data_IF_533147402736
#
_entry.id   IF_533147402736
#
_cell.length_a   1.000
_cell.length_b   1.000
_cell.length_c   1.000
_cell.angle_alpha   90.00
_cell.angle_beta   90.00
_cell.angle_gamma   90.00
#
_symmetry.space_group_name_H-M   'P 1'
#
loop_
_entity.id
_entity.type
_entity.pdbx_description
1 polymer ?
#
# COMPACT_ATOMS: atom_id res chain seq x y z
N UNK A 1 -1.74 -15.92 17.36
CA UNK A 1 -1.59 -16.27 16.16
C UNK A 1 0.17 -15.74 16.21
N UNK A 2 0.89 -16.82 14.91
CA UNK A 2 2.08 -16.41 14.91
C UNK A 2 2.31 -16.28 12.87
N UNK A 3 3.50 -16.01 13.20
CA UNK A 3 4.00 -16.34 11.35
C UNK A 3 3.13 -17.50 10.64
N UNK A 4 3.66 -19.02 11.48
CA UNK A 4 3.70 -20.04 11.18
C UNK A 4 1.95 -19.87 10.74
N UNK A 5 0.93 -19.73 11.49
CA UNK A 5 -0.40 -19.55 11.21
C UNK A 5 -1.19 -18.97 10.62
N UNK A 6 -0.21 -17.61 9.93
CA UNK A 6 -0.46 -16.89 8.48
C UNK A 6 0.20 -17.10 6.98
N UNK A 7 1.25 -17.92 7.43
CA UNK A 7 2.11 -17.88 6.03
C UNK A 7 1.25 -18.84 4.88
N UNK A 8 0.32 -19.66 5.51
CA UNK A 8 -0.30 -20.56 3.85
C UNK A 8 -1.16 -19.62 3.72
N UNK A 9 -1.67 -18.53 4.27
CA UNK A 9 -2.57 -16.89 3.63
C UNK A 9 -1.66 -16.58 2.90
N UNK A 10 -0.68 -16.05 3.21
CA UNK A 10 0.08 -15.30 2.39
C UNK A 10 0.88 -15.95 1.41
N UNK A 11 1.05 -17.07 1.11
CA UNK A 11 1.32 -17.86 0.12
C UNK A 11 0.15 -18.02 -0.63
N UNK A 12 -1.35 -17.90 -0.57
CA UNK A 12 -2.52 -18.13 -0.83
C UNK A 12 -2.92 -16.85 -1.87
N UNK A 13 -2.39 -15.24 -0.93
CA UNK A 13 -2.49 -13.98 -1.45
C UNK A 13 -1.69 -13.95 -2.69
N UNK A 14 -0.03 -14.43 -2.77
CA UNK A 14 0.69 -14.08 -3.18
C UNK A 14 0.20 -14.84 -4.43
N UNK A 15 0.02 -16.30 -5.07
CA UNK A 15 -0.60 -16.81 -5.43
C UNK A 15 -1.72 -16.55 -6.59
N UNK A 16 -2.59 -15.49 -5.87
CA UNK A 16 -4.23 -15.25 -6.02
C UNK A 16 -3.38 -13.94 -7.09
N UNK A 17 -2.69 -13.03 -6.37
CA UNK A 17 -2.78 -11.65 -6.91
C UNK A 17 -1.35 -11.41 -7.83
N UNK A 18 -0.39 -12.54 -7.62
CA UNK A 18 0.83 -12.17 -8.50
C UNK A 18 1.66 -11.62 -8.30
N UNK A 19 2.93 -11.77 -7.08
CA UNK A 19 3.49 -10.76 -6.48
C UNK A 19 4.69 -10.75 -8.04
N UNK A 20 4.93 -9.72 -7.97
CA UNK A 20 6.68 -9.98 -8.99
C UNK A 20 7.51 -9.54 -7.59
N UNK A 21 8.97 -10.37 -7.49
CA UNK A 21 10.15 -10.35 -6.42
C UNK A 21 10.97 -10.86 -6.75
N UNK A 22 12.10 -10.87 -5.98
CA UNK A 22 13.16 -11.68 -5.78
C UNK A 22 13.16 -12.56 -4.03
N UNK A 23 13.53 -13.62 -4.39
CA UNK A 23 13.90 -14.36 -3.21
C UNK A 23 15.26 -13.57 -2.94
N UNK A 24 15.43 -13.99 -1.97
CA UNK A 24 16.62 -13.32 -0.86
C UNK A 24 17.06 -14.37 0.13
N UNK A 25 16.24 -15.06 0.23
CA UNK A 25 16.53 -16.44 1.71
C UNK A 25 16.70 -15.30 3.12
N UNK A 26 16.50 -14.27 3.15
CA UNK A 26 16.41 -13.53 4.37
C UNK A 26 15.41 -13.53 5.10
N UNK A 27 15.77 -14.09 7.03
CA UNK A 27 14.96 -14.37 8.13
C UNK A 27 14.02 -13.41 8.87
N UNK A 28 14.38 -12.35 8.45
CA UNK A 28 13.81 -10.82 8.73
C UNK A 28 12.46 -10.43 7.26
N UNK A 29 12.88 -10.61 6.01
CA UNK A 29 12.15 -11.11 5.17
C UNK A 29 11.56 -11.79 4.65
N UNK A 30 11.04 -13.04 5.26
CA UNK A 30 10.74 -14.20 4.31
C UNK A 30 10.16 -14.38 3.21
N UNK A 31 10.86 -15.35 2.14
CA UNK A 31 10.26 -15.20 0.85
C UNK A 31 9.21 -16.02 0.75
N UNK A 32 8.11 -15.42 -0.81
CA UNK A 32 7.13 -15.61 -0.64
C UNK A 32 6.83 -15.83 -2.55
N UNK A 33 5.64 -16.30 -2.86
CA UNK A 33 5.76 -17.17 -3.96
C UNK A 33 5.37 -15.67 -5.28
N UNK A 34 6.34 -15.67 -5.87
CA UNK A 34 6.93 -14.28 -6.98
C UNK A 34 6.54 -15.09 -8.20
N UNK A 35 6.25 -14.32 -9.34
CA UNK A 35 6.32 -14.20 -10.49
C UNK A 35 7.58 -13.99 -10.61
N UNK A 36 8.10 -13.70 -11.63
CA UNK A 36 9.71 -13.03 -12.15
C UNK A 36 9.81 -11.42 -11.33
N UNK A 37 11.06 -10.82 -10.76
CA UNK A 37 11.33 -10.07 -10.58
C UNK A 37 11.55 -9.23 -12.15
N UNK A 38 11.35 -7.49 -11.72
CA UNK A 38 11.26 -6.84 -12.39
C UNK A 38 13.31 -6.39 -12.54
N UNK A 39 13.71 -6.15 -13.07
CA UNK A 39 15.13 -5.39 -13.13
C UNK A 39 15.33 -4.14 -12.66
N UNK A 40 16.31 -3.79 -11.65
CA UNK A 40 17.03 -2.88 -11.13
C UNK A 40 17.63 -2.00 -12.33
N UNK A 41 17.36 -0.83 -12.37
CA UNK A 41 17.74 0.31 -13.57
C UNK A 41 19.36 0.63 -12.92
N UNK A 42 19.58 1.34 -14.03
CA UNK A 42 20.99 1.39 -14.10
C UNK A 42 21.58 2.42 -12.83
N UNK A 43 20.93 3.24 -12.43
CA UNK A 43 21.04 4.17 -11.16
C UNK A 43 20.89 3.59 -10.29
N UNK A 44 19.42 2.38 -9.82
CA UNK A 44 19.78 1.71 -8.99
C UNK A 44 20.81 0.48 -8.54
N UNK A 45 21.31 0.18 -9.46
CA UNK A 45 22.34 -0.90 -9.33
C UNK A 45 24.00 -0.01 -9.09
N UNK A 46 23.99 1.27 -9.65
CA UNK A 46 25.44 1.79 -8.41
C UNK A 46 24.70 1.96 -7.35
N UNK A 47 24.00 2.42 -6.91
CA UNK A 47 23.65 2.10 -5.28
C UNK A 47 23.40 0.84 -4.42
N UNK A 48 23.23 -0.62 -5.25
CA UNK A 48 23.35 -1.50 -4.64
C UNK A 48 24.72 -1.85 -4.60
N UNK A 49 25.49 -1.62 -6.03
CA UNK A 49 26.97 -1.92 -5.75
C UNK A 49 27.62 -0.75 -4.58
N UNK A 50 27.27 0.28 -4.63
CA UNK A 50 27.95 0.66 -3.58
C UNK A 50 27.70 0.50 -2.13
N UNK A 51 26.24 0.26 -1.76
CA UNK A 51 26.08 -0.56 -0.61
C UNK A 51 26.62 -1.36 -0.18
N UNK A 52 26.66 -2.38 -1.44
CA UNK A 52 27.64 -3.19 -1.30
C UNK A 52 28.89 -3.64 -0.68
N UNK A 53 29.96 -2.35 -1.00
CA UNK A 53 30.97 -2.28 -0.83
C UNK A 53 31.11 -1.79 0.03
N UNK A 54 30.54 -0.96 0.67
CA UNK A 54 30.30 -0.54 1.87
C UNK A 54 29.94 -0.89 3.31
N UNK A 55 28.75 -1.90 3.31
CA UNK A 55 28.40 -2.70 4.08
C UNK A 55 28.69 -3.69 3.88
N UNK A 56 29.59 -5.13 3.14
CA UNK A 56 29.93 -6.46 2.83
C UNK A 56 28.93 -7.42 3.63
N UNK A 57 27.88 -8.10 2.87
CA UNK A 57 27.15 -9.03 3.44
C UNK A 57 26.09 -8.11 4.65
N UNK A 58 26.17 -7.84 5.15
CA UNK A 58 25.32 -7.05 5.96
C UNK A 58 24.15 -6.05 5.58
N UNK A 59 24.32 -5.52 4.69
CA UNK A 59 23.07 -4.94 3.99
C UNK A 59 22.60 -5.04 2.27
N UNK A 60 21.50 -5.11 2.17
CA UNK A 60 21.33 -5.50 1.05
C UNK A 60 20.47 -4.42 0.11
N UNK A 61 20.67 -4.16 -0.55
CA UNK A 61 19.75 -3.57 -1.85
C UNK A 61 18.84 -4.17 -2.82
N UNK A 62 17.63 -4.63 -3.12
CA UNK A 62 17.27 -5.64 -4.20
C UNK A 62 15.74 -4.97 -4.75
N UNK A 63 15.40 -5.40 -5.45
CA UNK A 63 14.05 -4.88 -6.10
C UNK A 63 13.14 -5.13 -5.37
N UNK A 64 12.21 -3.97 -5.24
CA UNK A 64 10.72 -3.93 -4.51
C UNK A 64 10.21 -5.35 -4.83
N UNK A 65 8.71 -6.24 -4.17
CA UNK A 65 8.13 -6.89 -4.15
C UNK A 65 7.09 -6.14 -4.59
N UNK A 66 6.09 -6.24 -5.50
CA UNK A 66 5.07 -5.39 -5.95
C UNK A 66 4.31 -6.34 -6.52
N UNK A 67 3.04 -5.86 -6.19
CA UNK A 67 1.52 -6.38 -7.12
C UNK A 67 1.55 -6.11 -8.41
N UNK A 68 2.51 -6.26 -9.40
CA UNK A 68 2.36 -5.57 -10.82
C UNK A 68 2.84 -7.28 -11.15
N UNK A 69 1.94 -7.27 -12.51
CA UNK A 69 2.58 -8.86 -12.90
C UNK A 69 3.30 -8.49 -14.26
N UNK A 70 4.61 -9.45 -13.88
CA UNK A 70 5.61 -9.49 -14.86
C UNK A 70 5.68 -10.29 -16.21
N UNK A 71 4.35 -11.10 -15.79
CA UNK A 71 3.94 -12.29 -16.70
C UNK A 71 2.32 -12.46 -16.31
N UNK A 72 2.10 -13.30 -17.37
CA UNK A 72 0.69 -13.13 -17.84
C UNK A 72 -0.55 -14.20 -16.49
N UNK A 73 -1.13 -13.71 -16.11
CA UNK A 73 -1.28 -14.29 -14.29
C UNK A 73 -2.60 -14.39 -14.15
N UNK A 74 -3.36 -15.30 -13.81
CA UNK A 74 -4.86 -15.78 -13.52
C UNK A 74 -6.01 -15.16 -14.68
N UNK A 75 -6.09 -14.96 -15.66
CA UNK A 75 -6.48 -14.62 -16.75
C UNK A 75 -6.21 -12.66 -16.94
N UNK A 76 -4.75 -12.39 -16.18
CA UNK A 76 -4.57 -10.63 -16.41
C UNK A 76 -3.49 -10.67 -16.94
N UNK A 77 -3.37 -9.65 -18.13
CA UNK A 77 -2.07 -9.54 -18.67
C UNK A 77 -0.53 -8.84 -18.07
N UNK A 78 0.56 -9.39 -18.50
CA UNK A 78 1.77 -8.93 -18.10
C UNK A 78 2.17 -7.15 -18.01
N UNK A 79 2.59 -6.33 -16.84
CA UNK A 79 2.32 -5.44 -16.82
C UNK A 79 3.17 -4.44 -18.45
N UNK A 80 2.59 -3.46 -19.39
CA UNK A 80 3.17 -2.91 -20.31
C UNK A 80 3.87 -1.39 -20.18
N UNK A 81 4.14 -1.26 -18.50
CA UNK A 81 4.94 -0.39 -18.15
C UNK A 81 4.94 1.05 -18.57
N UNK A 82 3.48 1.51 -18.82
CA UNK A 82 2.62 2.74 -19.71
C UNK A 82 3.03 3.71 -18.30
N UNK A 83 2.37 3.33 -16.91
CA UNK A 83 2.18 4.31 -16.20
C UNK A 83 1.15 5.62 -16.51
N UNK A 84 0.78 6.25 -15.91
CA UNK A 84 1.05 6.51 -14.17
C UNK A 84 0.19 5.39 -13.36
N UNK A 85 0.53 4.73 -12.46
CA UNK A 85 -0.22 3.94 -12.25
C UNK A 85 -1.18 3.98 -10.79
N UNK A 86 -1.19 5.44 -10.28
CA UNK A 86 -1.78 5.88 -9.17
C UNK A 86 -3.05 6.62 -9.84
N UNK A 87 -3.31 6.94 -11.46
CA UNK A 87 -4.27 6.57 -11.59
C UNK A 87 -5.48 5.49 -12.52
N UNK A 88 -5.26 4.39 -11.89
CA UNK A 88 -5.68 3.41 -12.56
C UNK A 88 -4.25 2.62 -13.23
N UNK A 89 -5.14 1.42 -14.06
CA UNK A 89 -4.49 0.61 -14.87
C UNK A 89 -5.37 -0.04 -15.87
N UNK A 90 -5.59 0.38 -17.13
CA UNK A 90 -6.08 0.31 -18.03
C UNK A 90 -6.10 -1.11 -18.55
N UNK A 91 -4.84 -2.19 -18.22
CA UNK A 91 -4.20 -2.85 -18.74
C UNK A 91 -4.92 -4.21 -17.83
N UNK A 92 -5.24 -3.45 -16.58
CA UNK A 92 -5.63 -4.82 -15.37
C UNK A 92 -4.28 -5.39 -14.97
N UNK A 93 -2.96 -5.11 -14.79
CA UNK A 93 -1.83 -5.96 -15.09
C UNK A 93 -1.19 -5.46 -13.56
N UNK A 94 -2.00 -4.71 -12.69
CA UNK A 94 -1.54 -4.32 -11.15
C UNK A 94 -2.78 -5.20 -10.48
N UNK A 95 -2.45 -5.12 -9.17
CA UNK A 95 -3.51 -5.70 -8.07
C UNK A 95 -4.69 -4.46 -7.67
N UNK A 96 -5.79 -4.50 -7.97
CA UNK A 96 -6.88 -3.93 -7.50
C UNK A 96 -7.79 -4.64 -7.17
N UNK A 97 -8.98 -4.23 -5.90
CA UNK A 97 -10.18 -4.67 -6.08
C UNK A 97 -11.00 -5.33 -7.48
N UNK A 98 -10.77 -3.90 -8.09
CA UNK A 98 -11.81 -3.95 -9.39
C UNK A 98 -10.86 -4.53 -10.24
N UNK A 99 -9.69 -4.45 -10.45
CA UNK A 99 -8.62 -5.34 -11.63
C UNK A 99 -8.77 -6.89 -10.90
N UNK A 100 -8.90 -7.20 -9.75
CA UNK A 100 -8.73 -8.89 -9.66
C UNK A 100 -9.85 -9.59 -8.16
N UNK A 101 -9.82 -9.15 -7.52
CA UNK A 101 -10.91 -9.50 -6.73
C UNK A 101 -12.38 -9.63 -7.03
N UNK A 102 -12.75 -8.47 -7.03
CA UNK A 102 -14.31 -8.19 -7.85
C UNK A 102 -14.54 -9.04 -8.70
N UNK A 103 -13.65 -8.81 -9.93
CA UNK A 103 -13.98 -9.89 -11.04
C UNK A 103 -14.38 -11.37 -10.38
N UNK A 104 -13.06 -11.97 -9.70
CA UNK A 104 -13.16 -13.59 -9.40
C UNK A 104 -14.70 -13.79 -8.89
N UNK A 105 -15.12 -12.89 -7.70
CA UNK A 105 -15.97 -12.67 -6.86
C UNK A 105 -17.28 -12.58 -7.66
N UNK A 106 -17.26 -11.91 -8.53
CA UNK A 106 -18.81 -11.31 -9.87
C UNK A 106 -18.69 -13.06 -10.07
N UNK A 107 -17.47 -13.90 -11.23
CA UNK A 107 -17.29 -14.70 -11.78
C UNK A 107 -18.66 -16.17 -11.16
N UNK A 108 -18.46 -16.14 -9.34
CA UNK A 108 -18.96 -16.81 -8.71
C UNK A 108 -20.85 -17.00 -8.83
N UNK A 109 -20.59 -16.09 -9.58
CA UNK A 109 -22.50 -15.62 -9.79
C UNK A 109 -23.46 -15.77 -8.36
N UNK A 110 -21.73 -14.64 -6.98
CA UNK A 110 -22.77 -15.11 -5.79
C UNK A 110 -22.95 -13.64 -4.96
N UNK A 111 -22.06 -13.02 -5.83
CA UNK A 111 -21.52 -11.33 -5.71
C UNK A 111 -22.72 -10.40 -6.05
N UNK A 112 -23.51 -9.18 -5.04
CA UNK A 112 -24.04 -8.18 -5.11
C UNK A 112 -23.38 -7.01 -4.84
N UNK A 113 -23.22 -6.38 -6.02
CA UNK A 113 -22.33 -4.76 -5.33
C UNK A 113 -23.63 -3.59 -5.35
N UNK A 114 -23.57 -3.06 -4.10
CA UNK A 114 -24.23 -1.68 -4.07
C UNK A 114 -23.57 -0.58 -3.65
N UNK A 115 -23.05 -0.12 -5.09
CA UNK A 115 -22.50 1.39 -4.69
C UNK A 115 -22.86 2.53 -4.29
N UNK A 116 -22.32 3.41 -3.77
CA UNK A 116 -23.04 4.64 -2.92
C UNK A 116 -23.90 3.77 -1.63
N UNK A 117 -23.18 2.93 -1.00
CA UNK A 117 -23.78 2.32 0.10
C UNK A 117 -22.97 2.96 1.33
N UNK A 118 -23.27 4.12 2.22
CA UNK A 118 -22.78 4.51 2.91
C UNK A 118 -23.17 3.62 4.69
N UNK A 119 -22.41 3.13 5.07
CA UNK A 119 -22.80 2.37 5.95
C UNK A 119 -22.80 3.71 7.36
N UNK A 120 -23.92 3.54 8.18
CA UNK A 120 -24.31 4.46 9.69
C UNK A 120 -23.96 3.38 10.22
N UNK A 121 -24.36 2.21 10.74
CA UNK A 121 -24.17 1.44 11.86
C UNK A 121 -24.74 0.01 11.78
N UNK A 122 -24.20 -0.64 12.67
CA UNK A 122 -24.41 -2.03 12.29
C UNK A 122 -25.38 -2.59 13.01
N UNK A 123 -26.84 -3.27 12.88
CA UNK A 123 -27.46 -3.38 13.69
C UNK A 123 -27.22 -4.40 14.50
N UNK A 124 -27.59 -4.54 15.97
CA UNK A 124 -27.20 -5.57 16.29
C UNK A 124 -28.46 -5.99 17.23
N UNK A 125 -29.04 -7.38 18.03
CA UNK A 125 -29.87 -7.86 18.95
C UNK A 125 -28.85 -8.08 20.40
N UNK A 126 -29.43 -7.73 21.10
CA UNK A 126 -28.80 -7.44 22.88
C UNK A 126 -28.82 -8.44 23.33
N UNK A 127 -30.32 -9.11 23.13
CA UNK A 127 -31.09 -10.23 23.61
C UNK A 127 -29.95 -11.44 23.46
N UNK A 128 -29.83 -11.88 21.85
CA UNK A 128 -28.77 -12.75 21.36
C UNK A 128 -27.38 -12.96 21.24
N UNK A 129 -27.12 -11.35 21.37
CA UNK A 129 -25.51 -10.94 21.26
C UNK A 129 -25.23 -11.04 20.19
N UNK A 130 -26.07 -10.89 18.57
CA UNK A 130 -25.35 -11.22 17.82
C UNK A 130 -25.90 -9.66 16.97
N UNK A 131 -24.72 -9.08 15.78
CA UNK A 131 -25.17 -8.60 14.99
C UNK A 131 -26.19 -9.02 13.99
N UNK A 132 -27.52 -8.24 13.40
CA UNK A 132 -28.17 -8.61 12.49
C UNK A 132 -28.78 -8.12 11.06
N UNK A 133 -27.69 -7.35 11.07
CA UNK A 133 -27.71 -6.53 9.35
C UNK A 133 -26.44 -4.81 9.85
N UNK A 134 -27.00 -4.05 8.82
CA UNK A 134 -26.43 -2.82 8.58
C UNK A 134 -27.93 -1.60 8.38
N UNK A 135 -27.45 -0.26 8.98
CA UNK A 135 -28.08 0.45 8.44
C UNK A 135 -27.29 1.48 7.62
N UNK A 136 -27.57 1.80 6.54
CA UNK A 136 -26.85 2.43 5.21
C UNK A 136 -27.85 3.86 4.88
N UNK A 137 -26.78 4.93 4.41
CA UNK A 137 -27.92 5.92 3.80
C UNK A 137 -27.12 5.71 2.49
N UNK A 138 -27.86 5.94 1.06
CA UNK A 138 -27.81 5.99 0.12
C UNK A 138 -27.13 6.92 -0.34
N UNK A 139 -25.60 7.09 -0.66
CA UNK A 139 -25.10 8.07 -1.02
C UNK A 139 -25.48 9.14 -2.02
N UNK A 140 -26.47 8.99 -3.10
CA UNK A 140 -26.87 9.69 -4.62
C UNK A 140 -28.38 10.14 -3.66
N UNK A 141 -29.37 9.60 -2.93
CA UNK A 141 -30.70 9.99 -2.64
C UNK A 141 -30.70 10.60 -1.37
N UNK A 142 -29.59 10.25 0.03
CA UNK A 142 -29.86 10.36 1.31
C UNK A 142 -30.66 9.73 2.11
N UNK A 143 -31.22 8.44 1.32
CA UNK A 143 -32.44 7.66 1.82
C UNK A 143 -32.05 6.36 2.44
N UNK A 144 -32.20 6.79 4.00
CA UNK A 144 -32.07 5.34 5.01
C UNK A 144 -32.31 4.12 4.36
N UNK A 145 -31.74 3.41 4.14
CA UNK A 145 -32.25 1.43 4.20
C UNK A 145 -31.35 0.85 5.16
N UNK A 146 -32.51 -0.20 5.24
CA UNK A 146 -31.39 -1.43 6.22
C UNK A 146 -31.57 -2.84 5.25
N UNK A 147 -30.34 -3.56 5.42
CA UNK A 147 -29.94 -4.35 5.15
C UNK A 147 -30.16 -5.27 6.56
N UNK A 148 -30.90 -6.90 6.37
CA UNK A 148 -30.82 -8.02 7.35
C UNK A 148 -29.56 -8.86 6.70
N UNK A 149 -28.55 -9.19 7.87
CA UNK A 149 -27.62 -10.29 7.41
C UNK A 149 -27.20 -11.11 8.73
N UNK A 150 -27.05 -12.39 8.32
CA UNK A 150 -26.49 -13.71 9.02
C UNK A 150 -24.96 -13.12 9.91
N UNK A 151 -24.12 -12.95 9.01
CA UNK A 151 -23.02 -11.98 9.00
C UNK A 151 -22.15 -11.31 8.84
N UNK A 152 -21.75 -10.41 9.11
CA UNK A 152 -21.38 -9.10 8.89
C UNK A 152 -19.94 -9.15 8.86
N UNK A 153 -19.25 -8.84 7.83
CA UNK A 153 -17.62 -8.57 7.70
C UNK A 153 -17.52 -7.03 7.38
N UNK A 154 -16.55 -6.62 8.51
CA UNK A 154 -16.30 -4.77 8.30
C UNK A 154 -15.27 -4.97 7.86
N UNK A 155 -15.23 -4.31 7.00
CA UNK A 155 -13.89 -4.29 6.09
C UNK A 155 -14.23 -2.42 5.34
N UNK A 156 -14.13 -1.40 6.03
CA UNK A 156 -14.40 -0.02 5.96
C UNK A 156 -13.14 1.11 6.02
N UNK A 157 -11.75 0.17 5.43
CA UNK A 157 -10.47 0.40 6.51
C UNK A 157 -10.62 1.09 7.92
N UNK A 158 -9.32 1.38 8.10
CA UNK A 158 -8.80 1.68 9.36
C UNK A 158 -9.55 2.31 9.96
N UNK A 159 -10.07 4.24 9.92
CA UNK A 159 -10.41 5.03 10.31
C UNK A 159 -12.17 4.54 10.56
N UNK A 160 -12.76 4.42 9.33
CA UNK A 160 -14.09 4.09 8.98
C UNK A 160 -14.45 2.67 9.74
N UNK A 161 -13.67 1.62 9.99
CA UNK A 161 -14.41 0.27 10.52
C UNK A 161 -14.35 0.97 12.15
N UNK A 162 -13.31 1.41 12.70
CA UNK A 162 -13.49 1.98 14.20
C UNK A 162 -14.96 2.88 14.37
N UNK A 163 -14.79 3.85 13.48
CA UNK A 163 -16.05 4.92 13.35
C UNK A 163 -17.35 4.50 12.95
N UNK A 164 -17.64 2.82 12.40
CA UNK A 164 -18.49 2.21 12.01
C UNK A 164 -19.03 1.56 13.53
N UNK A 165 -18.09 1.04 14.10
CA UNK A 165 -18.14 0.18 15.43
C UNK A 165 -18.77 1.51 16.80
N UNK A 166 -17.88 2.75 16.70
CA UNK A 166 -17.86 3.54 17.78
C UNK A 166 -19.84 3.99 17.71
N UNK A 167 -20.37 4.28 16.32
CA UNK A 167 -21.16 4.83 16.45
C UNK A 167 -22.76 3.30 16.42
N UNK A 168 -22.30 2.18 16.30
CA UNK A 168 -22.99 1.10 16.32
C UNK A 168 -23.36 1.25 18.27
N UNK A 169 -22.09 1.73 18.80
CA UNK A 169 -22.02 0.89 20.05
C UNK A 169 -21.43 -0.07 20.51
N UNK A 170 -21.03 -1.08 19.89
CA UNK A 170 -20.84 -2.20 20.22
C UNK A 170 -19.46 -2.74 20.07
N UNK A 171 -18.83 -3.82 20.52
CA UNK A 171 -17.22 -4.15 20.01
C UNK A 171 -16.45 -3.65 20.89
N UNK A 172 -16.93 -2.57 21.82
CA UNK A 172 -15.90 -1.78 22.67
C UNK A 172 -15.74 -1.98 24.24
N UNK A 173 -15.83 -3.41 24.35
CA UNK A 173 -15.92 -4.08 25.95
C UNK A 173 -14.31 -3.53 26.85
N UNK A 174 -13.59 -3.44 25.38
CA UNK A 174 -11.77 -3.40 26.15
C UNK A 174 -11.80 -1.93 25.80
N UNK A 175 -12.80 -0.99 25.38
CA UNK A 175 -12.01 0.02 25.39
C UNK A 175 -11.11 0.52 24.39
N UNK A 176 -10.58 -0.25 23.61
CA UNK A 176 -9.62 -0.24 22.63
C UNK A 176 -10.44 -0.08 21.10
N UNK A 177 -11.78 0.20 21.17
CA UNK A 177 -11.91 0.47 19.03
C UNK A 177 -11.71 2.17 19.52
N UNK A 178 -11.33 2.26 18.08
CA UNK A 178 -10.32 3.84 17.66
C UNK A 178 -9.27 3.91 18.26
N UNK A 179 -8.46 3.73 19.41
CA UNK A 179 -7.38 3.32 19.75
C UNK A 179 -6.27 2.63 19.01
N UNK A 180 -5.09 2.70 19.74
CA UNK A 180 -3.88 2.52 19.33
C UNK A 180 -3.33 2.82 17.40
N UNK A 181 -3.92 3.72 16.71
CA UNK A 181 -3.79 4.26 15.59
C UNK A 181 -2.25 4.12 15.26
N UNK A 182 -2.26 3.46 14.11
CA UNK A 182 -0.64 3.28 13.32
C UNK A 182 -0.26 3.51 12.35
N UNK A 183 0.45 4.34 11.86
CA UNK A 183 0.89 4.28 10.41
C UNK A 183 2.75 4.10 10.77
N UNK A 184 3.06 4.23 9.35
CA UNK A 184 4.79 4.22 9.00
C UNK A 184 5.26 5.52 9.03
N UNK A 185 6.31 5.95 10.53
CA UNK A 185 6.89 6.67 10.58
C UNK A 185 7.93 6.75 8.82
N UNK A 186 7.57 7.90 8.11
CA UNK A 186 8.46 7.90 6.58
C UNK A 186 9.18 9.13 6.68
N UNK A 187 10.35 9.23 6.51
CA UNK A 187 11.49 10.12 6.43
C UNK A 187 12.53 9.62 5.54
N UNK A 188 13.64 10.71 5.41
CA UNK A 188 14.81 10.66 5.09
C UNK A 188 14.76 10.56 2.96
N UNK A 189 16.11 11.02 2.63
CA UNK A 189 15.89 11.10 1.11
C UNK A 189 17.67 11.28 0.69
N UNK A 190 17.86 11.15 -0.25
CA UNK A 190 19.82 11.30 -1.07
C UNK A 190 19.22 11.05 -2.24
N UNK A 191 19.51 12.36 -3.05
CA UNK A 191 19.93 13.12 -4.36
C UNK A 191 20.88 13.00 -4.26
N UNK A 192 21.25 11.79 -5.66
CA UNK A 192 22.68 11.66 -5.78
C UNK A 192 22.60 11.64 -7.45
N UNK A 193 23.73 12.33 -8.22
CA UNK A 193 23.98 11.71 -9.78
C UNK A 193 24.56 10.84 -10.06
N UNK A 194 23.51 10.01 -11.00
CA UNK A 194 24.26 8.50 -11.68
C UNK A 194 24.34 9.10 -13.29
N UNK A 195 24.71 8.19 -13.86
CA UNK A 195 25.30 8.98 -15.66
C UNK A 195 24.74 7.22 -16.39
N UNK A 196 23.91 7.03 -16.78
CA UNK A 196 23.19 6.66 -17.47
C UNK A 196 21.71 6.17 -18.22
N UNK A 197 21.20 5.62 -18.42
CA UNK A 197 20.06 5.65 -19.35
C UNK A 197 19.54 4.78 -19.25
N UNK A 198 17.66 4.92 -19.34
CA UNK A 198 16.51 3.76 -18.59
C UNK A 198 15.36 3.84 -19.89
N UNK A 199 14.60 3.06 -20.31
CA UNK A 199 13.85 3.12 -21.05
C UNK A 199 12.33 2.75 -20.21
N UNK A 200 11.28 3.54 -20.28
CA UNK A 200 10.01 2.66 -19.83
C UNK A 200 10.00 3.25 -18.15
N UNK A 201 8.27 2.86 -17.97
CA UNK A 201 7.96 3.41 -16.61
C UNK A 201 7.68 2.47 -15.59
N UNK A 202 9.07 1.69 -15.12
CA UNK A 202 8.60 0.40 -13.90
C UNK A 202 7.98 1.01 -12.93
N UNK A 203 7.27 0.69 -12.74
CA UNK A 203 6.07 0.74 -11.71
C UNK A 203 6.96 0.01 -9.77
N UNK A 204 7.67 0.18 -9.76
CA UNK A 204 8.43 -0.31 -8.88
C UNK A 204 9.86 0.54 -8.25
N UNK A 205 10.00 -0.19 -6.88
CA UNK A 205 11.58 1.14 -6.66
C UNK A 205 12.53 -0.14 -6.25
N UNK A 206 13.36 0.11 -5.44
CA UNK A 206 14.42 -0.96 -4.79
C UNK A 206 13.59 -1.33 -3.10
N UNK A 207 13.96 -2.26 -2.94
CA UNK A 207 14.23 -2.03 -1.00
C UNK A 207 15.38 -2.59 -0.48
N UNK A 208 15.81 -2.08 0.57
CA UNK A 208 16.77 -1.71 2.03
C UNK A 208 15.53 -3.11 2.70
N UNK A 209 16.13 -4.30 3.03
CA UNK A 209 15.37 -4.92 4.42
C UNK A 209 16.21 -4.17 5.44
N UNK A 210 14.88 -4.65 5.99
CA UNK A 210 15.25 -4.53 7.65
C UNK A 210 16.36 -4.87 8.05
N UNK A 211 17.50 -4.12 8.79
CA UNK A 211 19.54 -4.63 9.25
C UNK A 211 19.22 -4.17 10.51
N UNK A 212 18.46 -3.08 11.40
CA UNK A 212 18.28 -3.26 12.56
C UNK A 212 17.87 -3.56 13.89
N UNK A 213 18.43 -4.52 14.50
CA UNK A 213 18.08 -5.28 15.87
C UNK A 213 17.68 -6.70 14.91
N UNK A 214 18.64 -7.06 14.70
CA UNK A 214 18.52 -8.33 13.76
C UNK A 214 20.24 -9.36 14.57
N UNK A 215 20.05 -10.64 14.39
CA UNK A 215 21.13 -10.72 15.26
C UNK A 215 21.69 -10.49 16.30
N UNK A 216 23.00 -10.11 16.76
CA UNK A 216 23.75 -9.43 17.63
C UNK A 216 23.65 -8.36 17.83
N UNK A 217 23.45 -7.46 17.19
CA UNK A 217 23.34 -5.77 16.42
C UNK A 217 22.17 -5.25 17.54
N UNK A 218 22.17 -4.90 18.76
CA UNK A 218 21.31 -4.14 19.53
C UNK A 218 21.10 -2.54 19.76
N UNK A 219 20.36 -1.94 19.46
CA UNK A 219 20.04 -0.78 19.60
C UNK A 219 19.00 -0.28 20.25
N UNK A 220 19.24 0.79 21.01
CA UNK A 220 18.04 1.07 22.04
C UNK A 220 16.71 1.52 21.19
N UNK A 221 16.65 1.90 19.70
CA UNK A 221 15.23 1.41 19.19
C UNK A 221 14.97 -0.03 19.46
N UNK A 222 13.55 0.06 19.58
CA UNK A 222 12.98 -1.23 19.90
C UNK A 222 12.89 -2.17 18.69
N UNK A 223 12.47 -1.99 17.27
CA UNK A 223 12.32 -2.24 16.25
C UNK A 223 12.85 -2.14 14.79
N UNK A 224 12.16 -1.93 14.35
CA UNK A 224 13.53 -2.00 12.76
C UNK A 224 12.82 -0.98 11.76
N UNK A 225 13.27 -0.84 10.99
CA UNK A 225 13.32 0.21 9.71
C UNK A 225 13.49 -0.29 8.26
N UNK A 226 13.14 -0.34 7.39
CA UNK A 226 13.56 -0.67 6.04
C UNK A 226 13.33 0.86 5.15
N UNK A 227 14.37 0.27 4.26
CA UNK A 227 13.90 1.65 3.01
C UNK A 227 13.54 1.12 1.64
N UNK A 228 12.40 1.99 0.89
CA UNK A 228 12.45 1.90 -0.13
C UNK A 228 12.23 3.39 -1.26
N UNK A 229 13.18 3.05 -2.02
CA UNK A 229 13.72 4.13 -3.00
C UNK A 229 13.65 3.91 -4.21
N UNK A 230 14.25 4.86 -5.15
CA UNK A 230 14.30 3.97 -6.52
C UNK A 230 15.50 5.38 -7.38
N UNK A 231 15.85 5.25 -8.22
CA UNK A 231 16.99 6.18 -9.21
C UNK A 231 15.67 6.53 -10.28
N UNK A 232 15.78 7.59 -10.60
CA UNK A 232 15.08 8.36 -11.84
C UNK A 232 15.80 9.73 -12.47
N UNK A 233 15.27 9.98 -13.51
CA UNK A 233 16.08 10.99 -14.48
C UNK A 233 15.32 12.68 -14.24
N UNK A 234 15.08 13.52 -14.18
CA UNK A 234 14.05 15.18 -14.18
C UNK A 234 14.00 14.54 -15.66
N UNK A 235 12.66 15.13 -15.31
CA UNK A 235 11.84 14.83 -17.23
C UNK A 235 11.73 16.68 -17.31
N UNK A 236 11.29 16.77 -18.45
CA UNK A 236 11.13 18.10 -19.44
C UNK A 236 10.47 19.14 -17.98
N UNK A 237 9.85 18.42 -16.89
CA UNK A 237 9.41 19.04 -15.81
C UNK A 237 10.18 19.89 -14.81
N UNK A 238 11.49 19.79 -15.03
CA UNK A 238 12.22 20.79 -13.88
C UNK A 238 12.55 21.68 -15.14
N UNK A 239 12.03 22.27 -16.16
CA UNK A 239 11.75 23.54 -16.84
C UNK A 239 10.64 24.47 -15.86
N UNK A 240 9.61 24.03 -15.07
CA UNK A 240 8.75 25.03 -14.39
C UNK A 240 9.32 25.71 -13.37
N UNK A 241 10.98 25.53 -13.46
CA UNK A 241 11.36 25.81 -12.08
C UNK A 241 12.66 27.35 -13.20
N UNK A 242 12.76 27.07 -14.13
CA UNK A 242 14.03 27.82 -15.13
C UNK A 242 12.95 28.81 -15.51
N UNK A 243 14.03 29.46 -15.54
CA UNK A 243 13.44 30.91 -16.13
C UNK A 243 14.14 30.69 -17.76
N UNK A 244 13.29 31.01 -18.93
CA UNK A 244 13.31 30.71 -20.14
C UNK A 244 11.94 30.48 -20.97
N UNK A 245 12.04 30.42 -22.02
CA UNK A 245 10.51 30.48 -23.22
C UNK A 245 11.54 30.26 -24.86
N UNK A 246 10.08 30.03 -25.44
CA UNK A 246 11.17 29.78 -26.91
C UNK A 246 11.65 28.62 -27.54
N UNK A 247 12.13 28.71 -28.69
CA UNK A 247 12.38 27.10 -29.07
C UNK A 247 13.73 26.38 -28.65
N UNK A 248 14.80 27.35 -28.37
CA UNK A 248 15.35 26.72 -27.08
C UNK A 248 15.24 26.43 -26.19
N UNK A 249 14.76 26.98 -25.40
CA UNK A 249 14.34 26.48 -23.99
C UNK A 249 13.67 25.28 -24.45
N UNK A 250 12.46 24.95 -25.29
CA UNK A 250 12.00 23.61 -25.49
C UNK A 250 13.52 22.68 -26.05
N UNK A 251 14.01 23.17 -27.07
CA UNK A 251 15.42 22.29 -27.09
C UNK A 251 16.21 21.55 -25.87
N UNK A 252 16.30 22.40 -25.06
CA UNK A 252 17.29 22.46 -23.93
C UNK A 252 16.53 21.44 -23.00
N UNK A 253 15.26 21.87 -22.59
CA UNK A 253 14.10 20.08 -22.48
C UNK A 253 14.07 19.26 -22.72
N UNK A 254 14.51 18.63 -24.07
CA UNK A 254 14.09 17.53 -24.96
C UNK A 254 15.23 16.60 -24.49
N UNK A 255 16.47 16.88 -24.00
CA UNK A 255 17.56 16.26 -23.22
C UNK A 255 16.87 15.38 -21.55
N UNK A 256 17.18 14.01 -21.28
CA UNK A 256 16.74 13.69 -19.90
C UNK A 256 17.11 14.99 -18.77
N UNK A 257 16.95 15.74 -18.06
CA UNK A 257 17.51 15.76 -16.83
C UNK A 257 18.58 15.08 -16.32
N UNK A 258 19.14 15.44 -15.17
CA UNK A 258 20.28 14.62 -14.37
C UNK A 258 19.83 13.65 -13.23
N UNK A 259 20.51 12.43 -13.18
CA UNK A 259 20.01 11.59 -12.13
C UNK A 259 19.68 12.09 -11.02
N UNK A 260 18.40 11.51 -10.22
CA UNK A 260 18.60 11.52 -8.72
C UNK A 260 18.46 10.30 -8.28
N UNK A 261 18.87 10.03 -7.18
CA UNK A 261 18.40 9.08 -6.59
C UNK A 261 17.10 9.56 -4.99
N UNK A 262 16.11 8.78 -4.52
CA UNK A 262 15.99 9.08 -3.91
C UNK A 262 15.03 7.55 -2.92
N UNK A 263 15.11 7.75 -1.16
CA UNK A 263 15.21 6.90 -0.43
C UNK A 263 14.51 7.32 0.97
N UNK A 264 13.25 6.32 0.82
CA UNK A 264 12.28 6.79 2.03
C UNK A 264 12.25 5.71 3.16
N UNK A 265 12.87 6.44 4.25
CA UNK A 265 12.91 5.11 5.49
C UNK A 265 11.27 4.85 5.91
N UNK A 266 11.15 3.51 6.18
CA UNK A 266 9.77 3.01 6.71
C UNK A 266 9.95 2.80 8.06
N UNK A 267 9.52 3.07 8.99
CA UNK A 267 9.63 2.51 10.47
C UNK A 267 8.36 2.41 11.09
N UNK A 268 8.55 1.38 12.32
CA UNK A 268 7.31 0.94 13.06
C UNK A 268 7.11 2.03 13.95
N UNK A 269 6.00 2.33 14.02
CA UNK A 269 5.13 2.86 14.76
C UNK A 269 4.36 2.01 16.02
N UNK A 270 4.90 1.96 17.07
CA UNK A 270 4.13 1.31 18.40
C UNK A 270 2.76 1.40 18.72
N UNK A 271 1.88 0.35 19.04
CA UNK A 271 0.69 0.42 19.11
C UNK A 271 0.70 1.40 20.57
N UNK A 272 -0.34 2.32 20.55
CA UNK A 272 0.22 3.67 21.74
C UNK A 272 -1.73 3.90 22.12
N UNK A 273 -2.00 4.04 23.20
CA UNK A 273 -3.40 4.46 23.47
C UNK A 273 -3.44 5.50 23.14
N UNK A 274 -2.49 6.54 23.49
CA UNK A 274 -2.69 8.12 23.08
C UNK A 274 -3.21 8.52 21.72
N UNK A 275 -2.85 7.06 20.61
CA UNK A 275 -2.78 7.62 19.37
C UNK A 275 -4.55 7.15 19.40
N UNK A 276 -5.46 8.05 18.79
CA UNK A 276 -6.80 7.32 18.73
C UNK A 276 -7.69 8.32 17.82
N UNK A 277 -8.71 7.80 17.57
CA UNK A 277 -9.73 8.55 16.79
C UNK A 277 -11.09 8.31 17.41
N UNK A 278 -11.61 9.49 17.59
CA UNK A 278 -12.96 9.37 18.30
C UNK A 278 -14.26 10.01 17.46
N UNK A 279 -15.41 9.83 18.01
CA UNK A 279 -16.45 10.38 17.41
C UNK A 279 -16.60 12.24 17.27
N UNK A 280 -16.47 13.06 16.44
CA UNK A 280 -17.15 14.38 16.29
C UNK A 280 -18.10 14.14 17.05
N UNK A 281 -18.93 14.94 17.74
CA UNK A 281 -20.14 15.33 18.29
C UNK A 281 -20.88 16.15 17.61
N UNK A 282 -19.53 17.43 17.06
CA UNK A 282 -20.56 18.14 16.86
C UNK A 282 -20.16 18.70 15.14
N UNK A 283 -19.95 17.70 14.40
CA UNK A 283 -19.57 17.84 13.18
C UNK A 283 -20.16 16.04 12.34
N UNK A 284 -20.92 16.37 11.26
CA UNK A 284 -21.44 15.77 10.70
C UNK A 284 -21.00 15.70 8.77
N UNK A 285 -20.56 14.51 8.15
CA UNK A 285 -20.26 14.47 7.02
C UNK A 285 -21.55 14.58 6.18
N UNK A 286 -21.43 14.44 4.88
CA UNK A 286 -22.32 14.98 3.86
C UNK A 286 -23.56 14.44 3.48
N UNK A 287 -23.70 13.15 4.64
CA UNK A 287 -24.70 12.18 4.48
C UNK A 287 -25.15 12.53 6.50
N UNK A 288 -25.33 13.27 6.95
CA UNK A 288 -25.58 13.57 8.13
C UNK A 288 -25.39 12.20 9.43
N UNK A 289 -23.92 12.26 8.90
CA UNK A 289 -23.23 11.19 9.83
C UNK A 289 -22.12 11.46 10.52
N UNK A 290 -21.75 11.86 11.87
CA UNK A 290 -21.24 12.17 13.02
C UNK A 290 -19.53 11.71 12.26
N UNK A 291 -18.87 12.77 12.09
CA UNK A 291 -17.30 12.33 11.86
C UNK A 291 -16.19 11.82 12.76
N UNK A 292 -15.32 10.66 12.08
CA UNK A 292 -14.44 10.23 13.35
C UNK A 292 -12.94 11.49 13.00
#
# INVERSE_FOLDING_TARGET
IRYADIAPWYDHVERFVGISGQAEGLPQLPDGQFLKPMALNCGEQVVRDAVARAWPGERLVTIGRCAVLTEAHNGRAACHYCGPCHRGCITRSYFSSVNATLPAAQATGRLTLRPYSVVHSITYDRKTGRATGVRVIDGQTKHAIEFKARIVFLCASTIESARILLLSGIANSSGQVGKNLMDHIMGGGIDAPVDRDTIGNRPNGIYVPRFRNIGKGKSPFLRGYGFQGGAGRSDWGRGAGQTGFGADFKKSLRKPGPWGFGLYGFGEMLPKEENFVEIDKNKVDAWGIPVA
#
